data_IF_171874561074
#
_entry.id   IF_171874561074
#
_cell.length_a   1.000
_cell.length_b   1.000
_cell.length_c   1.000
_cell.angle_alpha   90.00
_cell.angle_beta   90.00
_cell.angle_gamma   90.00
#
_symmetry.space_group_name_H-M   'P 1'
#
loop_
_entity.id
_entity.type
_entity.pdbx_description
1 polymer ?
#
# COMPACT_ATOMS: atom_id res chain seq x y z
N UNK A 1 5.63 -11.49 2.95
CA UNK A 1 4.92 -12.09 3.21
C UNK A 1 3.17 -11.74 3.66
N UNK A 2 2.46 -11.97 4.28
CA UNK A 2 1.34 -11.89 4.98
C UNK A 2 1.50 -12.28 6.42
N UNK A 3 0.44 -10.99 7.19
CA UNK A 3 0.67 -10.73 8.61
C UNK A 3 0.69 -12.20 9.22
N UNK A 4 0.00 -13.12 8.62
CA UNK A 4 -0.36 -14.52 9.55
C UNK A 4 0.79 -15.36 9.77
N UNK A 5 1.40 -15.57 8.18
CA UNK A 5 2.93 -16.14 8.49
C UNK A 5 4.12 -15.14 8.99
N UNK A 6 4.19 -14.11 9.37
CA UNK A 6 4.83 -13.08 9.95
C UNK A 6 4.85 -13.60 11.80
N UNK A 7 3.39 -13.79 12.13
CA UNK A 7 3.37 -13.94 13.40
C UNK A 7 3.85 -15.74 13.50
N UNK A 8 3.62 -16.63 12.38
CA UNK A 8 3.89 -17.50 12.44
C UNK A 8 5.74 -17.78 12.85
N UNK A 9 6.69 -17.11 11.81
CA UNK A 9 7.64 -16.73 11.90
C UNK A 9 8.29 -16.31 13.38
N UNK A 10 7.16 -14.93 13.87
CA UNK A 10 7.54 -14.70 15.28
C UNK A 10 7.53 -15.97 16.40
N UNK A 11 6.96 -16.34 15.86
CA UNK A 11 6.31 -17.92 17.27
C UNK A 11 8.07 -18.92 17.31
N UNK A 12 8.31 -19.37 16.01
CA UNK A 12 9.01 -19.99 15.73
C UNK A 12 10.46 -19.33 16.22
N UNK A 13 10.61 -18.00 15.92
CA UNK A 13 12.11 -17.67 16.05
C UNK A 13 11.91 -16.90 17.88
N UNK A 14 11.08 -17.39 18.38
CA UNK A 14 11.14 -17.36 20.22
C UNK A 14 11.80 -18.66 20.75
N UNK A 15 11.89 -19.65 19.99
CA UNK A 15 12.41 -21.07 20.72
C UNK A 15 14.29 -20.73 20.75
N UNK A 16 14.67 -19.92 19.97
CA UNK A 16 16.19 -19.27 20.14
C UNK A 16 16.22 -18.19 20.15
N UNK A 17 15.68 -17.30 20.77
CA UNK A 17 15.50 -15.67 20.82
C UNK A 17 16.17 -15.30 19.39
N UNK A 18 15.98 -15.78 18.28
CA UNK A 18 16.05 -14.84 17.21
C UNK A 18 15.99 -13.60 16.79
N UNK A 19 16.15 -12.48 16.60
CA UNK A 19 16.14 -11.15 16.33
C UNK A 19 14.96 -11.38 14.78
N UNK A 20 14.11 -10.67 14.56
CA UNK A 20 13.65 -11.17 13.49
C UNK A 20 13.08 -9.44 12.64
N UNK A 21 13.12 -9.43 11.37
CA UNK A 21 13.06 -8.80 10.55
C UNK A 21 11.94 -9.17 9.27
N UNK A 22 10.16 -8.36 9.37
CA UNK A 22 9.98 -8.82 8.27
C UNK A 22 8.83 -7.86 7.88
N UNK A 23 8.69 -8.17 6.56
CA UNK A 23 8.36 -7.22 5.43
C UNK A 23 6.55 -8.05 5.45
N UNK A 24 5.60 -7.36 5.50
CA UNK A 24 4.62 -8.23 5.41
C UNK A 24 3.11 -7.19 4.56
N UNK A 25 1.86 -7.95 4.54
CA UNK A 25 1.07 -6.96 4.00
C UNK A 25 1.23 -5.66 4.35
N UNK A 26 -0.23 -4.48 3.56
CA UNK A 26 -0.53 -3.53 3.67
C UNK A 26 -2.20 -2.76 3.18
N UNK A 27 -2.76 -1.96 3.53
CA UNK A 27 -3.93 -2.08 2.96
C UNK A 27 -3.88 -0.16 2.64
N UNK A 28 -2.82 0.06 1.77
CA UNK A 28 -2.46 1.33 1.62
C UNK A 28 -3.35 2.48 1.58
N UNK A 29 -3.45 3.61 2.47
CA UNK A 29 -4.53 4.64 1.99
C UNK A 29 -3.77 5.70 1.02
N UNK A 30 -4.36 6.19 -0.02
CA UNK A 30 -3.91 7.00 -1.22
C UNK A 30 -5.16 8.49 -1.30
N UNK A 31 -4.47 9.57 -0.84
CA UNK A 31 -5.68 10.51 -0.23
C UNK A 31 -5.10 11.60 -1.26
N UNK A 32 -6.71 11.86 -2.12
CA UNK A 32 -6.76 12.91 -2.62
C UNK A 32 -7.50 14.29 -2.39
N UNK A 33 -6.86 15.13 -2.29
CA UNK A 33 -7.07 16.73 -1.46
C UNK A 33 -8.13 17.19 -2.19
N UNK A 34 -8.69 18.58 -2.10
CA UNK A 34 -9.46 19.19 -2.95
C UNK A 34 -9.47 19.77 -4.49
N UNK A 35 -7.94 20.32 -3.79
CA UNK A 35 -7.08 21.35 -4.64
C UNK A 35 -6.31 20.66 -5.51
N UNK A 36 -6.24 19.06 -5.61
CA UNK A 36 -6.30 18.45 -6.62
C UNK A 36 -7.00 18.97 -8.24
N UNK A 37 -8.26 19.08 -7.98
CA UNK A 37 -9.33 19.66 -9.03
C UNK A 37 -8.98 21.35 -9.39
N UNK A 38 -8.20 22.02 -8.51
CA UNK A 38 -7.82 23.35 -8.68
C UNK A 38 -7.76 23.81 -10.56
N UNK A 39 -7.17 23.07 -11.20
CA UNK A 39 -6.97 23.01 -12.26
C UNK A 39 -7.02 21.74 -13.35
N UNK A 40 -7.51 22.00 -14.72
CA UNK A 40 -7.12 20.83 -15.69
C UNK A 40 -5.57 21.15 -16.35
N UNK A 41 -4.84 20.35 -15.50
CA UNK A 41 -3.07 20.62 -16.09
C UNK A 41 -2.54 19.63 -15.63
N UNK A 42 -0.80 19.34 -15.81
CA UNK A 42 -0.29 18.24 -15.91
C UNK A 42 0.03 17.92 -14.27
N UNK A 43 -0.49 18.23 -13.27
CA UNK A 43 -0.38 17.64 -11.73
C UNK A 43 -1.93 16.93 -11.71
N UNK A 44 -2.81 17.36 -12.05
CA UNK A 44 -4.51 16.34 -12.35
C UNK A 44 -4.12 15.38 -13.10
N UNK A 45 -3.94 15.14 -14.53
CA UNK A 45 -3.44 14.04 -14.50
C UNK A 45 -2.32 13.33 -14.16
N UNK A 46 -1.49 13.78 -13.56
CA UNK A 46 -0.58 13.35 -12.32
C UNK A 46 -1.26 12.44 -11.45
N UNK A 47 -1.98 13.03 -10.95
CA UNK A 47 -2.99 12.90 -10.01
C UNK A 47 -3.62 11.59 -10.40
N UNK A 48 -4.44 11.79 -11.26
CA UNK A 48 -5.27 10.55 -12.04
C UNK A 48 -4.50 9.25 -12.01
N UNK A 49 -3.10 9.36 -12.81
CA UNK A 49 -1.87 8.06 -12.83
C UNK A 49 -1.87 8.01 -11.53
N UNK A 50 -1.51 8.45 -10.61
CA UNK A 50 -1.23 8.21 -9.13
C UNK A 50 -2.92 7.35 -8.23
N UNK A 51 -4.14 7.48 -8.60
CA UNK A 51 -5.12 6.79 -7.91
C UNK A 51 -5.39 6.02 -9.06
N UNK A 52 -4.83 5.46 -10.52
CA UNK A 52 -4.67 4.10 -11.03
C UNK A 52 -3.54 3.12 -11.14
N UNK A 53 -2.43 3.54 -9.74
CA UNK A 53 -1.21 2.89 -9.54
C UNK A 53 -2.27 1.45 -8.27
N UNK A 54 -3.03 1.39 -8.38
CA UNK A 54 -3.63 0.04 -7.18
C UNK A 54 -3.52 -0.74 -8.50
N UNK A 55 -3.53 -0.53 -9.59
CA UNK A 55 -3.23 -1.91 -10.90
C UNK A 55 -2.35 -2.08 -11.38
N UNK A 56 -1.19 -1.27 -10.83
CA UNK A 56 0.07 -1.77 -11.24
C UNK A 56 0.72 -2.91 -10.82
N UNK A 57 1.67 -3.90 -11.64
CA UNK A 57 1.57 -5.66 -10.97
C UNK A 57 0.56 -6.03 -11.15
N UNK A 58 -0.46 -5.93 -11.34
CA UNK A 58 -1.98 -6.43 -11.36
C UNK A 58 -2.57 -6.59 -9.83
N UNK A 59 -1.77 -5.78 -8.80
CA UNK A 59 -2.18 -5.03 -7.39
C UNK A 59 -1.15 -6.02 -6.67
N UNK A 60 -0.56 -6.80 -7.16
CA UNK A 60 0.20 -7.88 -6.37
C UNK A 60 1.63 -7.06 -5.87
N UNK A 61 1.09 -6.13 -4.87
CA UNK A 61 2.10 -5.35 -4.14
C UNK A 61 1.68 -4.83 -2.89
N UNK A 62 2.67 -5.55 -2.15
CA UNK A 62 2.74 -4.72 -0.63
C UNK A 62 2.38 -3.48 -0.35
N UNK A 63 3.32 -2.34 -0.92
CA UNK A 63 2.29 -1.32 -1.07
C UNK A 63 1.16 -0.75 -1.86
N UNK A 64 0.48 -1.91 -2.87
CA UNK A 64 -0.83 -1.33 -3.14
C UNK A 64 -1.25 -0.40 -2.85
N UNK A 65 -1.94 0.90 -3.40
CA UNK A 65 -2.69 2.46 -3.26
C UNK A 65 -4.35 1.74 -3.02
N UNK A 66 -4.39 0.21 -2.35
CA UNK A 66 -5.55 -0.08 -2.35
C UNK A 66 -7.24 0.45 -1.74
N UNK A 67 -6.31 1.47 -1.52
CA UNK A 67 -7.54 2.32 -0.14
C UNK A 67 -7.29 3.54 -1.28
N UNK A 68 -8.63 4.19 -1.52
CA UNK A 68 -8.66 5.65 -2.32
C UNK A 68 -9.74 6.48 -1.13
N UNK A 69 -9.23 7.59 -0.69
CA UNK A 69 -9.67 8.51 0.18
C UNK A 69 -9.69 9.88 -0.62
N UNK A 70 -10.80 10.29 -1.34
CA UNK A 70 -11.04 11.16 -1.75
C UNK A 70 -11.96 12.04 -0.89
N UNK A 71 -11.70 13.64 -1.16
CA UNK A 71 -12.20 14.64 -0.18
C UNK A 71 -13.57 14.66 -0.88
N UNK A 72 -15.17 14.84 -0.34
CA UNK A 72 -16.35 15.15 -0.66
C UNK A 72 -16.56 16.02 -1.42
N UNK A 73 -16.03 17.30 -1.53
CA UNK A 73 -16.10 18.07 -2.82
C UNK A 73 -15.83 18.09 -3.98
N UNK A 74 -15.12 17.29 -4.16
CA UNK A 74 -14.33 16.78 -5.70
C UNK A 74 -15.12 15.31 -5.60
N UNK A 75 -15.22 14.58 -5.09
CA UNK A 75 -15.73 12.95 -4.97
C UNK A 75 -16.03 12.43 -6.64
N UNK A 76 -17.43 13.17 -7.15
CA UNK A 76 -18.04 12.50 -7.89
C UNK A 76 -17.47 13.07 -9.38
N UNK A 77 -16.89 14.23 -9.65
CA UNK A 77 -16.02 15.23 -10.89
C UNK A 77 -14.33 14.33 -10.64
N UNK A 78 -14.26 13.74 -9.68
CA UNK A 78 -12.70 13.61 -9.85
C UNK A 78 -12.60 11.80 -10.15
N UNK A 79 -13.75 10.87 -9.51
CA UNK A 79 -13.77 9.70 -10.04
C UNK A 79 -14.45 9.40 -11.35
N UNK A 80 -15.06 10.37 -11.99
CA UNK A 80 -15.09 10.03 -13.19
C UNK A 80 -14.41 10.23 -14.17
N UNK A 81 -13.07 11.34 -14.06
CA UNK A 81 -11.66 11.13 -14.56
C UNK A 81 -11.04 9.72 -14.31
N UNK A 82 -10.68 9.42 -12.95
CA UNK A 82 -10.61 8.48 -12.47
C UNK A 82 -10.58 7.09 -13.06
N UNK A 83 -12.14 6.62 -13.58
CA UNK A 83 -12.50 5.76 -13.49
C UNK A 83 -11.90 5.35 -15.43
N UNK A 84 -12.15 6.93 -16.24
CA UNK A 84 -12.22 6.51 -17.54
C UNK A 84 -10.73 6.51 -17.44
N UNK A 85 -9.62 7.18 -16.72
CA UNK A 85 -8.17 6.24 -16.93
C UNK A 85 -8.04 5.18 -16.77
N UNK A 86 -8.56 4.60 -15.49
CA UNK A 86 -8.55 2.86 -14.89
C UNK A 86 -8.98 2.43 -16.38
N UNK A 87 -10.36 2.47 -17.10
CA UNK A 87 -10.62 1.49 -18.40
C UNK A 87 -9.97 2.17 -19.08
N UNK A 88 -8.87 2.55 -19.67
CA UNK A 88 -7.36 2.52 -20.33
C UNK A 88 -6.46 1.70 -19.90
N UNK A 89 -6.45 1.16 -18.82
CA UNK A 89 -5.67 -0.04 -18.66
C UNK A 89 -5.70 -1.22 -19.38
N UNK A 90 -4.24 -1.78 -20.38
CA UNK A 90 -4.61 -2.65 -21.35
C UNK A 90 -4.00 -4.31 -20.06
N UNK A 91 -5.18 -4.79 -20.09
CA UNK A 91 -4.62 -6.42 -19.59
C UNK A 91 -4.72 -7.32 -20.74
N UNK A 92 -3.56 -8.16 -20.67
CA UNK A 92 -3.02 -8.50 -21.66
C UNK A 92 -2.22 -9.42 -21.22
N UNK A 93 -1.78 -10.80 -22.00
CA UNK A 93 0.20 -11.31 -22.37
C UNK A 93 0.78 -10.51 -22.01
N UNK A 94 1.93 -11.08 -20.82
CA UNK A 94 2.83 -10.39 -20.76
C UNK A 94 3.97 -10.15 -21.49
N UNK A 95 4.27 -11.34 -22.70
CA UNK A 95 5.12 -11.02 -23.85
C UNK A 95 4.60 -9.57 -24.56
N UNK A 96 3.17 -9.13 -24.81
CA UNK A 96 2.67 -8.27 -25.84
C UNK A 96 3.25 -6.58 -25.63
N UNK A 97 3.75 -6.02 -26.47
CA UNK A 97 4.54 -4.57 -26.00
C UNK A 97 3.49 -3.66 -25.23
N UNK A 98 1.78 -3.48 -25.65
CA UNK A 98 1.21 -2.87 -25.01
C UNK A 98 0.56 -3.28 -23.98
N UNK A 99 0.66 -4.41 -23.76
CA UNK A 99 -0.02 -4.82 -22.11
C UNK A 99 0.45 -3.75 -20.62
N UNK A 100 -0.27 -3.29 -20.05
CA UNK A 100 0.24 -2.66 -18.88
C UNK A 100 0.08 -3.57 -17.52
N UNK A 101 -0.72 -4.51 -17.70
CA UNK A 101 -0.98 -5.62 -16.81
C UNK A 101 -1.13 -6.75 -17.05
N UNK A 102 -0.58 -8.02 -16.18
CA UNK A 102 -0.77 -9.18 -16.67
C UNK A 102 -1.60 -10.14 -15.92
N UNK A 103 -1.36 -11.05 -15.71
CA UNK A 103 -2.22 -12.47 -15.27
C UNK A 103 -1.87 -12.24 -13.51
N UNK A 104 -2.55 -12.74 -12.64
CA UNK A 104 -2.51 -12.90 -11.35
C UNK A 104 -1.47 -14.34 -10.96
N UNK A 105 -0.76 -14.08 -10.09
CA UNK A 105 0.15 -15.45 -9.86
C UNK A 105 0.43 -16.64 -9.87
N UNK A 106 -1.47 -17.11 -9.06
CA UNK A 106 -2.31 -18.61 -9.31
C UNK A 106 -3.42 -18.13 -9.55
N UNK A 107 -4.02 -19.95 -9.61
CA UNK A 107 -5.71 -19.53 -9.93
C UNK A 107 -6.35 -19.47 -8.60
N UNK A 108 -5.56 -19.88 -7.38
CA UNK A 108 -5.87 -19.66 -5.93
C UNK A 108 -5.92 -18.28 -5.69
N UNK A 109 -5.08 -17.21 -6.38
CA UNK A 109 -4.90 -15.85 -5.89
C UNK A 109 -6.16 -15.36 -6.85
N UNK A 110 -6.50 -15.69 -7.86
CA UNK A 110 -7.31 -14.76 -8.63
C UNK A 110 -8.84 -15.59 -7.74
N UNK A 111 -9.24 -16.50 -7.69
CA UNK A 111 -10.11 -17.41 -6.64
C UNK A 111 -9.92 -16.17 -5.43
N UNK A 112 -9.35 -15.82 -4.89
CA UNK A 112 -9.45 -15.02 -3.13
C UNK A 112 -9.76 -13.79 -3.96
N UNK A 113 -9.30 -13.21 -5.26
CA UNK A 113 -9.32 -11.94 -5.43
C UNK A 113 -10.92 -11.88 -5.44
N UNK A 114 -11.32 -13.04 -6.83
CA UNK A 114 -13.17 -12.71 -7.10
C UNK A 114 -13.90 -13.22 -5.55
N UNK A 115 -13.09 -14.00 -4.54
CA UNK A 115 -13.82 -14.27 -3.32
C UNK A 115 -14.62 -12.58 -2.82
N UNK A 116 -13.17 -12.05 -2.73
CA UNK A 116 -13.06 -10.37 -2.08
C UNK A 116 -13.84 -9.51 -3.10
N UNK A 117 -14.06 -9.76 -4.37
CA UNK A 117 -14.94 -8.61 -4.86
C UNK A 117 -16.40 -9.25 -4.70
N UNK A 118 -16.75 -10.43 -4.76
CA UNK A 118 -18.00 -10.64 -4.21
C UNK A 118 -18.57 -10.53 -2.36
N UNK A 119 -17.70 -10.65 -1.98
CA UNK A 119 -17.78 -9.66 -0.45
C UNK A 119 -18.18 -8.53 -0.43
N UNK A 120 -17.43 -7.81 -1.12
CA UNK A 120 -17.71 -6.10 -1.59
C UNK A 120 -18.96 -5.99 -2.01
N UNK A 121 -19.64 -6.93 -2.90
CA UNK A 121 -20.96 -6.55 -3.60
C UNK A 121 -21.96 -7.28 -1.85
N UNK A 122 -21.95 -8.39 -1.40
CA UNK A 122 -22.80 -8.66 -0.63
C UNK A 122 -22.69 -7.52 0.94
N UNK A 123 -21.66 -7.22 0.80
CA UNK A 123 -21.62 -5.98 1.77
C UNK A 123 -22.15 -4.56 1.78
N UNK A 124 -22.95 -4.71 0.01
CA UNK A 124 -23.28 -3.62 -0.51
C UNK A 124 -22.70 -2.49 -0.71
N UNK A 125 -21.06 -3.00 -1.07
CA UNK A 125 -20.12 -1.45 -1.49
C UNK A 125 -20.73 -1.63 -3.33
N UNK A 126 -20.52 -0.26 -3.54
CA UNK A 126 -20.98 0.00 -4.88
C UNK A 126 -20.00 0.03 -6.13
N UNK A 127 -20.04 -0.97 -6.65
CA UNK A 127 -19.32 -1.65 -7.78
C UNK A 127 -19.36 -0.21 -8.69
N UNK A 128 -18.09 0.54 -8.91
CA UNK A 128 -17.92 1.11 -10.32
C UNK A 128 -17.44 1.15 -11.51
N UNK A 129 -16.56 -0.10 -11.43
CA UNK A 129 -15.84 -0.58 -12.55
C UNK A 129 -15.51 -1.85 -12.47
N UNK A 130 -15.27 -2.76 -13.39
CA UNK A 130 -14.57 -4.38 -13.50
C UNK A 130 -15.63 -5.09 -12.64
N UNK A 131 -14.73 -5.80 -11.50
CA UNK A 131 -15.40 -6.85 -11.06
C UNK A 131 -15.79 -8.40 -11.42
N UNK A 132 -14.97 -8.94 -12.69
CA UNK A 132 -14.95 -9.72 -13.62
C UNK A 132 -13.21 -10.28 -14.12
N UNK A 133 -13.25 -11.82 -13.94
CA UNK A 133 -12.48 -12.52 -14.39
C UNK A 133 -12.32 -12.40 -15.97
N UNK A 134 -11.38 -11.63 -16.79
CA UNK A 134 -11.28 -11.99 -18.37
C UNK A 134 -10.67 -13.26 -18.64
N UNK A 135 -11.67 -14.03 -19.56
CA UNK A 135 -11.70 -15.27 -19.94
C UNK A 135 -11.56 -15.33 -21.42
N UNK A 136 -11.40 -13.71 -22.06
CA UNK A 136 -10.80 -13.55 -23.40
C UNK A 136 -9.53 -13.07 -23.52
N UNK A 137 -8.73 -13.75 -22.75
CA UNK A 137 -7.01 -13.70 -22.64
C UNK A 137 -6.87 -15.18 -22.27
N UNK A 138 -6.65 -15.90 -23.29
CA UNK A 138 -6.04 -17.19 -22.97
C UNK A 138 -4.48 -17.15 -22.09
N UNK A 139 -4.44 -18.41 -21.65
CA UNK A 139 -3.03 -19.20 -20.94
C UNK A 139 -2.87 -18.19 -19.48
N UNK A 140 -4.07 -17.28 -19.00
CA UNK A 140 -3.25 -17.09 -17.53
C UNK A 140 -4.71 -16.62 -16.77
N UNK A 141 -4.71 -16.26 -15.26
CA UNK A 141 -5.42 -15.75 -14.52
C UNK A 141 -5.36 -14.64 -14.43
N UNK A 142 -6.56 -13.64 -15.25
CA UNK A 142 -6.99 -12.30 -15.42
C UNK A 142 -7.93 -12.07 -15.05
N UNK A 143 -7.50 -10.75 -14.63
CA UNK A 143 -8.93 -10.15 -13.32
C UNK A 143 -9.04 -8.77 -14.09
N UNK A 144 -10.20 -8.13 -14.27
CA UNK A 144 -9.79 -6.51 -14.82
C UNK A 144 -10.02 -5.60 -13.46
N UNK A 145 -9.40 -5.22 -13.60
CA UNK A 145 -9.01 -3.50 -13.17
C UNK A 145 -10.52 -2.99 -12.03
N UNK A 146 -10.65 -3.14 -10.74
CA UNK A 146 -11.85 -2.94 -9.96
C UNK A 146 -12.11 -2.07 -9.34
N UNK A 147 -12.66 -1.36 -9.22
CA UNK A 147 -13.17 -0.08 -8.03
C UNK A 147 -14.60 -0.26 -7.79
N UNK A 148 -14.78 -0.44 -5.90
CA UNK A 148 -15.52 -0.49 -5.21
C UNK A 148 -15.42 1.35 -4.48
N UNK A 149 -16.93 1.65 -4.51
CA UNK A 149 -16.99 2.81 -3.49
C UNK A 149 -18.18 2.07 -2.18
N UNK A 150 -17.50 2.73 -0.69
CA UNK A 150 -18.19 1.92 -0.17
C UNK A 150 -17.64 2.83 1.47
N UNK A 151 -17.97 2.48 2.63
CA UNK A 151 -17.38 2.14 3.72
C UNK A 151 -16.30 1.87 4.31
N UNK A 152 -15.40 2.32 4.94
CA UNK A 152 -14.23 2.53 5.48
C UNK A 152 -14.01 0.61 5.96
N UNK A 153 -15.24 0.85 7.18
CA UNK A 153 -15.27 -0.57 7.86
C UNK A 153 -16.03 -1.68 7.24
N UNK A 154 -16.49 -1.65 5.73
CA UNK A 154 -16.31 -2.84 5.02
C UNK A 154 -14.93 -3.58 4.67
N UNK A 155 -15.34 -5.18 5.04
CA UNK A 155 -13.83 -6.18 5.10
C UNK A 155 -13.19 -6.03 3.88
N UNK A 156 -13.20 -5.51 2.61
CA UNK A 156 -12.94 -5.42 1.26
C UNK A 156 -12.01 -3.99 1.58
N UNK A 157 -12.11 -2.88 2.83
CA UNK A 157 -11.28 -1.76 2.75
C UNK A 157 -10.26 -2.18 3.91
N UNK A 158 -10.50 -3.81 5.21
CA UNK A 158 -10.32 -3.53 6.33
C UNK A 158 -9.19 -4.67 5.64
N UNK A 159 -9.17 -5.57 4.78
CA UNK A 159 -8.21 -6.88 4.07
C UNK A 159 -7.37 -6.62 3.40
N UNK A 160 -6.59 -7.06 3.02
CA UNK A 160 -5.56 -7.06 2.14
C UNK A 160 -5.56 -7.78 1.04
N UNK A 161 -6.24 -7.41 -0.18
CA UNK A 161 -6.61 -8.28 -1.14
C UNK A 161 -6.06 -8.99 -1.99
N UNK A 162 -4.53 -7.95 -2.18
CA UNK A 162 -3.32 -8.54 -3.28
C UNK A 162 -3.68 -8.71 -4.46
N UNK A 163 -4.63 -7.94 -5.02
CA UNK A 163 -4.98 -8.12 -6.62
C UNK A 163 -5.79 -6.68 -7.00
N UNK A 164 -5.86 -6.28 -8.24
CA UNK A 164 -6.35 -5.03 -8.88
C UNK A 164 -7.67 -4.24 -8.40
N UNK A 165 -7.86 -4.33 -6.91
CA UNK A 165 -9.08 -4.28 -6.45
C UNK A 165 -8.92 -2.98 -5.85
N UNK A 166 -9.32 -1.75 -6.19
CA UNK A 166 -9.39 -0.29 -5.49
C UNK A 166 -11.01 -0.20 -4.25
N UNK A 167 -10.56 0.05 -2.99
CA UNK A 167 -11.72 0.53 -2.42
C UNK A 167 -11.80 1.92 -1.82
N UNK A 168 -12.88 2.83 -2.66
CA UNK A 168 -12.83 4.22 -2.34
C UNK A 168 -14.06 4.40 -1.37
N UNK A 169 -13.28 5.36 -0.03
CA UNK A 169 -14.41 6.33 0.47
C UNK A 169 -14.09 7.87 0.38
N UNK A 170 -15.12 8.53 0.83
CA UNK A 170 -14.98 9.63 0.91
C UNK A 170 -14.43 10.16 2.50
N UNK A 171 -13.59 11.57 2.25
CA UNK A 171 -13.51 12.29 3.83
C UNK A 171 -14.04 13.86 3.31
N UNK A 172 -14.69 14.41 4.46
CA UNK A 172 -14.63 15.48 5.15
C UNK A 172 -13.81 17.10 4.65
N UNK A 173 -12.92 16.38 5.79
CA UNK A 173 -11.54 17.84 5.97
C UNK A 173 -10.46 16.57 6.37
N UNK A 174 -9.83 17.67 7.04
CA UNK A 174 -8.18 16.92 6.79
C UNK A 174 -8.04 16.29 8.47
N UNK A 175 -8.91 16.13 9.15
CA UNK A 175 -8.41 15.60 10.23
C UNK A 175 -9.50 14.35 10.22
N UNK A 176 -10.37 14.11 9.23
CA UNK A 176 -11.47 13.08 8.66
C UNK A 176 -10.53 12.45 8.05
N UNK A 177 -9.71 12.84 7.08
CA UNK A 177 -9.16 12.30 6.24
C UNK A 177 -8.07 10.94 7.26
N UNK A 178 -7.35 12.04 8.04
CA UNK A 178 -6.25 11.52 9.12
C UNK A 178 -6.87 9.91 9.90
N UNK A 179 -7.72 10.65 10.34
CA UNK A 179 -8.49 9.34 11.08
C UNK A 179 -9.22 8.17 9.95
N UNK A 180 -9.57 8.29 9.23
CA UNK A 180 -9.76 7.02 8.13
C UNK A 180 -8.72 6.52 7.46
N UNK A 181 -7.71 6.73 7.01
CA UNK A 181 -6.46 6.75 6.61
C UNK A 181 -5.29 5.49 7.39
N UNK A 182 -5.45 6.03 9.20
CA UNK A 182 -4.88 5.61 10.29
C UNK A 182 -5.78 4.25 10.59
N UNK A 183 -7.31 3.98 10.43
CA UNK A 183 -8.06 3.01 10.93
C UNK A 183 -8.08 2.27 9.93
N UNK A 184 -6.67 1.20 10.21
CA UNK A 184 -6.46 -0.24 9.54
C UNK A 184 -5.44 -1.12 10.46
N UNK A 185 -5.29 -2.01 10.21
CA UNK A 185 -4.14 -2.93 11.29
C UNK A 185 -3.15 -2.61 10.53
N UNK A 186 -2.98 -2.62 8.90
CA UNK A 186 -1.73 -2.34 8.52
C UNK A 186 -0.61 -0.70 8.45
N UNK A 187 0.10 -0.40 7.87
CA UNK A 187 1.22 0.49 8.25
C UNK A 187 2.35 0.68 7.41
N UNK A 188 1.93 0.12 6.41
CA UNK A 188 3.38 -0.28 5.26
C UNK A 188 3.54 1.17 4.71
N UNK A 189 2.68 1.38 3.21
CA UNK A 189 3.10 2.53 2.88
C UNK A 189 1.39 3.37 2.71
N UNK A 190 1.49 4.70 2.03
CA UNK A 190 0.16 5.72 1.83
C UNK A 190 1.10 6.95 1.07
N UNK A 191 -0.57 7.10 0.42
CA UNK A 191 0.20 8.36 -0.11
C UNK A 191 -0.65 9.57 -0.42
N UNK A 192 -0.21 10.70 -0.77
CA UNK A 192 -0.75 12.18 -0.08
C UNK A 192 -0.91 12.96 -1.58
N UNK A 193 -2.06 13.20 -2.37
CA UNK A 193 -2.30 14.35 -3.22
C UNK A 193 -2.58 15.72 -2.77
N UNK A 194 -2.08 16.56 -2.92
CA UNK A 194 -2.25 18.11 -2.85
C UNK A 194 -1.47 19.05 -3.50
N UNK A 195 -2.04 20.30 -3.96
CA UNK A 195 -1.01 21.08 -4.22
C UNK A 195 -0.42 22.06 -3.28
N UNK A 196 -1.20 21.97 -1.88
CA UNK A 196 -0.50 22.66 -0.60
C UNK A 196 0.89 21.87 -0.39
N UNK A 197 1.70 22.06 -0.16
CA UNK A 197 2.76 21.98 0.63
C UNK A 197 2.71 21.56 2.04
N UNK A 198 2.12 22.57 2.61
CA UNK A 198 1.75 22.66 3.93
C UNK A 198 0.72 21.27 4.67
N UNK A 199 -0.41 21.04 3.97
CA UNK A 199 -1.52 19.56 3.85
C UNK A 199 -0.80 18.81 3.87
N UNK A 200 0.29 18.67 3.04
CA UNK A 200 1.25 16.86 2.18
C UNK A 200 1.95 16.88 3.38
N UNK A 201 2.68 17.91 4.21
CA UNK A 201 3.63 17.91 4.86
C UNK A 201 3.03 17.34 6.55
N UNK A 202 1.89 17.73 6.80
CA UNK A 202 0.95 17.27 7.99
C UNK A 202 0.50 16.00 8.00
N UNK A 203 0.15 16.03 6.65
CA UNK A 203 -0.58 13.98 6.42
C UNK A 203 0.37 13.66 6.32
N UNK A 204 1.47 13.78 5.82
CA UNK A 204 2.86 13.01 5.63
C UNK A 204 3.53 12.21 7.49
N UNK A 205 3.29 13.52 8.15
CA UNK A 205 3.72 13.19 9.88
C UNK A 205 2.38 12.65 10.46
N UNK A 206 1.12 12.84 10.09
CA UNK A 206 0.05 12.27 10.72
C UNK A 206 -0.32 11.36 10.46
N UNK A 207 0.41 10.52 9.22
CA UNK A 207 -0.09 9.27 9.03
C UNK A 207 0.80 8.32 9.46
N UNK A 208 0.53 7.00 9.65
CA UNK A 208 0.93 6.05 10.98
C UNK A 208 1.33 4.74 9.19
N UNK A 209 2.26 5.15 8.84
CA UNK A 209 2.97 3.81 8.04
C UNK A 209 4.10 4.33 7.83
N UNK A 210 5.18 3.52 7.49
CA UNK A 210 6.42 3.70 7.07
C UNK A 210 6.73 3.94 6.27
N UNK A 211 6.00 4.74 5.14
CA UNK A 211 6.61 5.14 3.80
C UNK A 211 5.14 6.14 3.41
N UNK A 212 5.36 7.28 3.20
CA UNK A 212 4.57 8.30 2.81
C UNK A 212 5.62 8.99 1.19
N UNK A 213 4.12 8.92 0.24
CA UNK A 213 4.94 9.36 -0.56
C UNK A 213 4.07 10.71 -1.26
N UNK A 214 4.14 11.81 -1.22
CA UNK A 214 3.74 13.15 -1.38
C UNK A 214 3.17 13.09 -3.31
N UNK A 215 2.28 13.44 -4.15
CA UNK A 215 2.50 13.98 -5.20
C UNK A 215 3.40 12.90 -6.20
N UNK A 216 3.45 11.64 -5.50
CA UNK A 216 4.23 10.30 -6.13
C UNK A 216 4.08 9.23 -5.54
N UNK A 217 3.88 8.16 -6.06
CA UNK A 217 3.84 6.88 -5.60
C UNK A 217 4.85 5.60 -6.41
N UNK A 218 5.25 5.03 -5.51
CA UNK A 218 6.18 3.89 -5.93
C UNK A 218 7.71 4.19 -6.47
N UNK A 219 8.39 5.66 -6.07
CA UNK A 219 9.33 5.81 -6.10
C UNK A 219 9.98 5.07 -4.61
N UNK A 220 11.13 4.83 -5.04
CA UNK A 220 12.10 3.65 -3.69
C UNK A 220 13.68 3.74 -4.11
N UNK A 221 14.33 4.96 -3.98
CA UNK A 221 15.29 5.28 -3.53
C UNK A 221 15.88 4.34 -2.38
N UNK A 222 17.60 3.99 -2.92
CA UNK A 222 18.07 3.30 -1.94
C UNK A 222 18.49 4.01 -0.48
N UNK A 223 18.82 5.38 -0.68
CA UNK A 223 19.03 6.12 0.92
C UNK A 223 18.10 6.29 1.96
N UNK A 224 16.80 5.76 1.24
CA UNK A 224 15.82 5.79 2.01
C UNK A 224 15.18 4.91 2.56
N UNK A 225 15.20 4.59 4.10
CA UNK A 225 14.65 3.94 4.65
C UNK A 225 13.45 3.40 4.24
N UNK A 226 12.94 1.90 4.20
CA UNK A 226 11.53 1.05 4.08
C UNK A 226 11.43 0.14 4.69
N UNK A 227 9.93 0.55 5.37
CA UNK A 227 9.47 -1.12 6.46
C UNK A 227 8.14 -0.36 6.58
N UNK A 228 7.13 -1.18 7.63
CA UNK A 228 5.73 -1.04 7.96
C UNK A 228 6.28 -0.41 9.51
N UNK A 229 4.27 -0.02 9.61
CA UNK A 229 4.32 0.18 11.31
C UNK A 229 3.09 -1.02 11.19
N UNK A 230 2.57 -1.05 12.46
CA UNK A 230 1.67 -1.93 13.09
C UNK A 230 1.96 -2.94 12.46
N UNK A 231 0.85 -3.77 12.10
CA UNK A 231 1.13 -5.67 11.49
C UNK A 231 1.61 -5.40 10.10
N UNK A 232 2.23 -4.18 9.38
CA UNK A 232 2.81 -4.46 8.08
C UNK A 232 4.05 -5.10 8.15
N UNK A 233 4.76 -4.68 9.76
CA UNK A 233 6.34 -5.08 9.84
C UNK A 233 7.20 -5.06 11.01
N UNK A 234 8.00 -5.74 10.97
CA UNK A 234 9.10 -5.34 11.71
C UNK A 234 10.62 -4.55 10.81
N UNK A 235 11.62 -3.84 11.74
CA UNK A 235 12.55 -3.48 10.85
C UNK A 235 12.74 -2.46 9.91
N UNK A 236 13.94 -2.35 9.23
CA UNK A 236 13.67 -1.42 7.57
C UNK A 236 14.70 -2.21 6.69
N UNK A 237 14.25 -1.92 5.67
CA UNK A 237 15.41 -2.43 4.21
C UNK A 237 15.37 -1.13 3.79
N UNK A 238 16.62 -1.25 2.75
CA UNK A 238 17.31 0.21 2.47
C UNK A 238 18.23 1.31 3.39
N UNK A 239 19.09 2.13 3.30
CA UNK A 239 18.93 2.89 3.95
C UNK A 239 20.24 1.81 4.90
N UNK A 240 21.18 2.74 5.93
CA UNK A 240 22.08 1.94 6.60
C UNK A 240 21.70 1.29 7.20
N UNK A 241 20.12 1.46 7.93
CA UNK A 241 19.42 0.73 9.03
C UNK A 241 19.41 -0.95 8.68
N UNK A 242 19.56 -0.86 7.66
CA UNK A 242 19.77 -2.42 6.73
C UNK A 242 20.71 -2.83 7.20
N UNK A 243 21.75 -2.20 7.29
CA UNK A 243 23.33 -2.91 7.88
C UNK A 243 22.86 -3.98 9.36
N UNK A 244 22.44 -2.98 10.07
CA UNK A 244 22.23 -3.62 12.05
C UNK A 244 21.09 -5.21 11.55
N UNK A 245 20.70 -5.73 10.82
CA UNK A 245 20.11 -6.63 10.41
C UNK A 245 21.22 -7.93 10.11
N UNK A 246 22.54 -7.63 10.08
CA UNK A 246 23.07 -8.19 9.22
C UNK A 246 24.28 -8.18 10.21
N UNK A 247 24.40 -7.48 10.83
CA UNK A 247 25.72 -7.45 11.63
C UNK A 247 25.12 -7.39 13.44
N UNK A 248 26.02 -7.58 14.04
CA UNK A 248 26.17 -7.76 15.75
C UNK A 248 27.33 -6.95 16.45
N UNK A 249 26.47 -5.96 17.12
CA UNK A 249 27.79 -4.96 18.08
C UNK A 249 28.34 -5.93 19.02
N UNK A 250 29.56 -5.78 19.28
CA UNK A 250 30.11 -6.44 20.12
C UNK A 250 31.19 -5.56 20.75
N UNK A 251 30.82 -5.21 21.91
CA UNK A 251 32.10 -4.46 22.70
C UNK A 251 33.17 -5.18 23.47
N UNK A 252 34.43 -4.89 23.18
CA UNK A 252 35.36 -5.05 23.63
C UNK A 252 36.66 -4.14 24.21
N UNK A 253 36.40 -4.37 25.65
CA UNK A 253 37.11 -3.16 26.44
C UNK A 253 38.58 -4.14 26.89
N UNK A 254 39.50 -3.61 26.73
CA UNK A 254 41.05 -3.83 27.00
C UNK A 254 41.86 -2.70 27.94
N UNK A 255 41.76 -3.59 29.06
CA UNK A 255 42.95 -2.86 29.82
C UNK A 255 44.18 -3.00 29.86
N UNK A 256 45.42 -2.18 29.79
CA UNK A 256 46.60 -2.05 29.89
C UNK A 256 47.47 -1.20 31.51
N UNK A 257 46.13 -0.97 32.28
CA UNK A 257 46.87 -1.36 33.42
C UNK A 257 47.10 -2.65 34.05
N UNK A 258 48.61 -2.35 34.97
CA UNK A 258 48.94 -3.51 35.40
C UNK A 258 48.59 -3.67 36.87
N UNK A 259 47.87 -2.43 37.60
CA UNK A 259 47.34 -2.65 38.87
C UNK A 259 46.17 -2.94 38.81
N UNK A 260 45.64 -3.88 39.81
CA UNK A 260 44.22 -4.29 40.44
C UNK A 260 43.98 -3.24 40.46
N UNK A 261 42.51 -3.22 39.94
CA UNK A 261 41.22 -2.62 39.47
C UNK A 261 40.92 -2.26 40.94
N UNK A 262 40.63 -3.04 42.38
CA UNK A 262 40.29 -2.23 43.59
C UNK A 262 38.83 -3.03 44.29
N UNK A 263 38.20 -3.56 43.40
CA UNK A 263 37.14 -3.93 43.55
C UNK A 263 37.25 -4.96 44.82
N UNK A 264 38.22 -5.49 45.45
CA UNK A 264 38.42 -6.16 46.36
C UNK A 264 39.62 -6.44 46.90
#
# INVERSE_FOLDING_TARGET
GSTAVGQLIMQYATENIIPVTLELGGKSPNIFFEDVMDQEDDYLDKALEGFAMFALNQGEICTCPSRALVQESIADKFLEKAIERVKRIKTGHPLDTDTMIGAQASVQQQNKILGCIETGRSEGAQLLTGGSPRHDIEGGFYIEPTIFKGDNSMKIFQEEIFGPVLSVTTFKDFDDAMKIANDTIYGLGAGVWSRSAHTSYRAGRAIEAGRVWTNCYHIYPAHAAFGGYKRSGIGRENHKDMLNHYQQTKNLLVSYSTKALGFF
#
